data_IF_130368422218
#
_entry.id   IF_130368422218
#
_cell.length_a   1.000
_cell.length_b   1.000
_cell.length_c   1.000
_cell.angle_alpha   90.00
_cell.angle_beta   90.00
_cell.angle_gamma   90.00
#
_symmetry.space_group_name_H-M   'P 1'
#
loop_
_entity.id
_entity.type
_entity.pdbx_description
1 polymer ?
#
# COMPACT_ATOMS: atom_id res chain seq x y z
N UNK A 1 -3.08 20.17 6.58
CA UNK A 1 -3.23 19.36 6.86
C UNK A 1 -2.76 19.41 8.59
N UNK A 2 -3.43 18.83 9.59
CA UNK A 2 -3.47 18.29 10.70
C UNK A 2 -2.63 17.35 10.95
N UNK A 3 -1.44 17.04 11.83
CA UNK A 3 -0.60 16.33 12.41
C UNK A 3 -0.49 15.89 13.80
N UNK A 4 -1.13 14.96 14.37
CA UNK A 4 -1.19 14.31 15.55
C UNK A 4 -0.16 13.68 16.26
N UNK A 5 0.83 13.54 16.60
CA UNK A 5 1.89 12.69 16.94
C UNK A 5 1.49 11.61 18.23
N UNK A 6 0.57 11.63 19.07
CA UNK A 6 0.02 10.61 20.28
C UNK A 6 -1.14 11.61 20.91
N UNK A 7 -1.83 10.24 21.93
CA UNK A 7 -2.93 10.63 22.53
C UNK A 7 -2.35 11.51 23.73
N UNK A 8 -3.38 11.85 24.66
CA UNK A 8 -2.94 12.45 25.58
C UNK A 8 -2.00 13.62 25.48
N UNK A 9 -1.88 14.58 26.95
CA UNK A 9 -1.22 16.22 27.07
C UNK A 9 0.42 15.99 26.58
N UNK A 10 0.68 16.39 25.72
CA UNK A 10 1.88 16.82 25.64
C UNK A 10 3.00 17.20 26.62
N UNK A 11 3.95 16.37 27.31
CA UNK A 11 4.64 16.62 28.28
C UNK A 11 6.21 16.55 27.94
N UNK A 12 6.60 16.48 26.91
CA UNK A 12 8.04 16.91 26.42
C UNK A 12 8.27 17.35 25.08
N UNK A 13 9.26 18.24 24.73
CA UNK A 13 9.64 19.12 23.48
C UNK A 13 10.01 17.98 22.40
N UNK A 14 9.74 18.10 21.18
CA UNK A 14 9.89 17.17 20.06
C UNK A 14 10.21 15.47 20.28
N UNK A 15 9.08 15.18 21.22
CA UNK A 15 9.39 13.72 21.56
C UNK A 15 8.85 13.04 20.33
N UNK A 16 9.34 11.55 20.57
CA UNK A 16 8.24 10.74 19.58
C UNK A 16 6.55 11.10 19.02
N UNK A 17 6.80 11.35 17.50
CA UNK A 17 5.45 11.67 16.90
C UNK A 17 5.26 10.21 16.00
N UNK A 18 4.22 9.78 15.83
CA UNK A 18 3.78 8.31 15.82
C UNK A 18 3.21 8.45 14.20
N UNK A 19 2.74 9.80 13.91
CA UNK A 19 2.54 10.64 12.73
C UNK A 19 3.56 10.45 11.52
N UNK A 20 4.24 10.96 12.37
CA UNK A 20 5.94 11.43 11.24
C UNK A 20 6.89 10.29 11.54
N UNK A 21 7.43 9.61 12.58
CA UNK A 21 8.28 8.55 12.95
C UNK A 21 7.53 7.05 12.98
N UNK A 22 6.62 6.97 13.29
CA UNK A 22 5.92 5.91 13.38
C UNK A 22 5.89 4.75 11.82
N UNK A 23 7.13 4.43 11.85
CA UNK A 23 6.63 3.59 10.93
C UNK A 23 5.95 2.26 11.29
N UNK A 24 4.78 1.68 10.62
CA UNK A 24 4.03 0.28 10.73
C UNK A 24 3.88 -0.06 9.60
N UNK A 25 3.33 -1.80 9.87
CA UNK A 25 2.74 -2.55 8.83
C UNK A 25 1.58 -1.69 8.20
N UNK A 26 1.46 -1.49 6.97
CA UNK A 26 0.02 -0.74 6.38
C UNK A 26 -0.76 -1.31 6.26
N UNK A 27 -0.82 -2.84 6.10
CA UNK A 27 -1.88 -3.77 5.57
C UNK A 27 -2.80 -3.66 4.44
N UNK A 28 -4.11 -4.02 4.25
CA UNK A 28 -4.61 -3.54 3.33
C UNK A 28 -5.27 -1.88 3.37
N UNK A 29 -4.20 -1.55 3.86
CA UNK A 29 -5.22 -0.28 3.55
C UNK A 29 -3.60 0.73 2.63
N UNK A 30 -2.79 -0.35 2.24
CA UNK A 30 -1.89 -0.21 0.92
C UNK A 30 -2.05 -0.82 -0.42
N UNK A 31 -3.31 -1.71 -0.52
CA UNK A 31 -3.45 -2.34 -1.68
C UNK A 31 -3.87 -1.42 -2.84
N UNK A 32 -4.86 -0.18 -2.53
CA UNK A 32 -4.82 0.90 -3.70
C UNK A 32 -3.49 0.84 -4.03
N UNK A 33 -2.53 1.65 -3.30
CA UNK A 33 -1.24 1.59 -3.83
C UNK A 33 -0.65 1.27 -4.51
N UNK A 34 -0.15 -0.05 -3.76
CA UNK A 34 0.80 -1.17 -4.29
C UNK A 34 0.03 -2.20 -5.27
N UNK A 35 -1.08 -2.54 -5.58
CA UNK A 35 -1.52 -3.34 -6.47
C UNK A 35 -2.43 -2.29 -7.95
N UNK A 36 -3.37 -1.62 -7.21
CA UNK A 36 -4.48 -1.26 -8.20
C UNK A 36 -4.26 0.40 -9.05
N UNK A 37 -3.00 1.35 -8.44
CA UNK A 37 -2.62 2.17 -8.84
C UNK A 37 -1.53 1.41 -10.21
N UNK A 38 -0.62 0.68 -10.06
CA UNK A 38 0.16 -0.16 -11.05
C UNK A 38 -0.44 -1.03 -12.01
N UNK A 39 -1.17 -1.59 -11.73
CA UNK A 39 -2.12 -2.04 -12.36
C UNK A 39 -3.22 -1.50 -13.40
N UNK A 40 -3.76 -0.75 -12.95
CA UNK A 40 -4.65 -0.14 -14.08
C UNK A 40 -3.93 1.04 -14.86
N UNK A 41 -2.42 1.58 -13.89
CA UNK A 41 -1.83 2.13 -15.07
C UNK A 41 -1.14 1.95 -15.69
N UNK A 42 -0.37 0.55 -15.87
CA UNK A 42 0.02 -0.52 -17.59
C UNK A 42 -1.44 -0.84 -17.44
N UNK A 43 -2.45 -0.93 -17.45
CA UNK A 43 -3.70 -1.12 -18.29
C UNK A 43 -3.58 -2.77 -18.33
N UNK A 44 -3.25 -3.49 -17.25
CA UNK A 44 -2.98 -5.15 -17.04
C UNK A 44 -4.67 -5.71 -16.34
N UNK A 45 -5.30 -4.94 -15.71
CA UNK A 45 -6.47 -4.91 -15.28
C UNK A 45 -7.74 -3.59 -15.35
N UNK A 46 -9.21 -4.04 -15.46
CA UNK A 46 -9.90 -2.88 -15.12
C UNK A 46 -10.55 -3.49 -14.05
N UNK A 47 -11.72 -2.07 -13.61
CA UNK A 47 -12.46 -2.40 -12.70
C UNK A 47 -13.87 -3.61 -13.01
N UNK A 48 -13.87 -4.06 -14.14
CA UNK A 48 -14.37 -5.12 -14.37
C UNK A 48 -13.62 -6.05 -14.68
N UNK A 49 -12.12 -6.32 -14.83
CA UNK A 49 -11.38 -7.92 -15.09
C UNK A 49 -11.95 -8.70 -13.81
N UNK A 50 -12.10 -10.20 -13.93
CA UNK A 50 -12.35 -10.90 -13.19
C UNK A 50 -11.59 -11.72 -12.70
N UNK A 51 -11.23 -11.95 -11.53
CA UNK A 51 -10.23 -12.78 -10.10
C UNK A 51 -11.05 -13.99 -9.37
N UNK A 52 -10.50 -15.30 -9.50
CA UNK A 52 -11.03 -16.38 -8.82
C UNK A 52 -10.27 -15.99 -6.66
N UNK A 53 -11.80 -15.51 -6.43
CA UNK A 53 -11.36 -15.90 -4.88
C UNK A 53 -11.49 -16.92 -4.12
N UNK A 54 -10.11 -17.57 -4.22
CA UNK A 54 -10.65 -19.08 -3.81
C UNK A 54 -9.15 -19.47 -3.18
N UNK A 55 -9.21 -20.35 -1.96
CA UNK A 55 -7.67 -20.69 -1.30
C UNK A 55 -6.87 -21.03 -2.62
N UNK A 56 -5.73 -20.02 -2.56
CA UNK A 56 -5.19 -19.92 -3.56
C UNK A 56 -3.33 -20.56 -2.76
N UNK A 57 -2.36 -21.28 -3.64
CA UNK A 57 -1.38 -21.30 -3.02
C UNK A 57 -0.29 -20.19 -3.97
N UNK A 58 0.65 -19.21 -3.75
CA UNK A 58 1.57 -18.50 -4.70
C UNK A 58 2.99 -18.82 -4.64
N UNK A 59 3.82 -18.84 -5.73
CA UNK A 59 5.09 -19.32 -5.46
C UNK A 59 5.79 -17.87 -6.07
N UNK A 60 6.36 -17.04 -4.93
CA UNK A 60 7.10 -15.78 -4.86
C UNK A 60 8.28 -16.40 -5.70
N UNK A 61 8.27 -14.91 -6.04
CA UNK A 61 10.11 -14.87 -6.75
C UNK A 61 10.97 -15.42 -6.17
N UNK A 62 11.63 -15.63 -4.81
CA UNK A 62 12.18 -16.35 -4.06
C UNK A 62 12.02 -18.14 -3.97
N UNK A 63 11.40 -17.94 -5.08
CA UNK A 63 10.71 -19.50 -5.12
C UNK A 63 9.96 -20.34 -3.73
N UNK A 64 9.53 -19.67 -3.28
CA UNK A 64 8.87 -19.83 -1.53
C UNK A 64 7.62 -20.34 -1.64
N UNK A 65 7.24 -20.97 -0.70
CA UNK A 65 5.71 -21.00 -1.04
C UNK A 65 5.01 -20.06 -0.06
N UNK A 66 3.70 -19.00 -0.54
CA UNK A 66 3.08 -18.42 0.04
C UNK A 66 1.49 -18.69 -0.35
N UNK A 67 0.90 -18.80 1.18
CA UNK A 67 -0.46 -19.35 1.00
C UNK A 67 -1.52 -18.08 1.64
N UNK A 68 -1.36 -17.04 1.18
CA UNK A 68 -2.19 -15.87 2.53
C UNK A 68 -3.67 -16.61 2.48
N UNK A 69 -4.25 -16.08 3.18
CA UNK A 69 -6.21 -16.66 3.80
C UNK A 69 -7.06 -15.31 3.98
N UNK A 70 -8.13 -15.64 3.76
CA UNK A 70 -9.01 -14.54 3.91
C UNK A 70 -9.31 -14.25 5.10
N UNK A 71 -9.63 -13.65 5.75
CA UNK A 71 -10.71 -14.39 7.19
C UNK A 71 -11.88 -13.84 6.85
N UNK A 72 -12.57 -13.10 5.94
CA UNK A 72 -13.91 -13.12 5.72
C UNK A 72 -14.76 -14.66 4.77
N UNK A 73 -13.94 -15.48 4.56
CA UNK A 73 -14.07 -16.48 3.75
C UNK A 73 -13.97 -16.01 2.02
N UNK A 74 -14.21 -17.01 1.39
CA UNK A 74 -13.75 -17.09 -0.23
C UNK A 74 -15.26 -16.50 -0.87
N UNK A 75 -14.61 -15.66 -1.88
CA UNK A 75 -16.41 -15.26 -2.75
C UNK A 75 -16.66 -15.79 -4.53
N UNK A 76 -15.59 -16.93 -4.38
CA UNK A 76 -15.34 -17.33 -6.07
C UNK A 76 -14.94 -16.20 -6.80
N UNK A 77 -15.72 -16.38 -8.38
CA UNK A 77 -15.32 -15.39 -8.86
C UNK A 77 -15.92 -13.95 -8.90
N UNK A 78 -14.96 -12.93 -8.58
CA UNK A 78 -15.33 -11.73 -8.55
C UNK A 78 -14.34 -10.86 -9.36
N UNK A 79 -15.14 -9.38 -9.48
CA UNK A 79 -14.79 -8.36 -10.26
C UNK A 79 -13.11 -7.83 -9.51
N UNK A 80 -12.40 -6.68 -9.88
CA UNK A 80 -11.50 -6.13 -9.32
C UNK A 80 -12.39 -5.09 -8.29
N UNK A 81 -13.17 -4.61 -8.55
CA UNK A 81 -14.07 -3.47 -8.01
C UNK A 81 -14.61 -4.32 -6.69
N UNK A 82 -15.19 -5.54 -6.97
CA UNK A 82 -15.60 -6.57 -5.49
C UNK A 82 -14.65 -6.61 -4.70
N UNK A 83 -13.36 -6.81 -5.43
CA UNK A 83 -12.32 -7.31 -4.62
C UNK A 83 -11.99 -6.11 -3.78
N UNK A 84 -12.02 -4.92 -4.38
CA UNK A 84 -11.49 -3.61 -3.65
C UNK A 84 -12.61 -3.07 -2.02
N UNK A 85 -14.12 -3.78 -2.30
CA UNK A 85 -14.95 -3.56 -1.95
C UNK A 85 -14.94 -4.31 -0.63
N UNK A 86 -14.36 -5.66 -1.09
CA UNK A 86 -14.69 -6.58 0.28
C UNK A 86 -13.02 -7.09 0.53
N UNK A 87 -12.20 -6.18 0.26
CA UNK A 87 -10.79 -6.36 0.45
C UNK A 87 -10.09 -7.35 0.82
N UNK A 88 -10.51 -8.42 -0.58
CA UNK A 88 -9.90 -10.17 -0.38
C UNK A 88 -8.84 -9.88 -0.43
N UNK A 89 -8.25 -10.83 0.29
CA UNK A 89 -6.62 -11.08 -0.01
C UNK A 89 -6.15 -11.57 -1.67
N UNK A 90 -6.63 -12.96 -1.75
CA UNK A 90 -6.38 -13.97 -2.65
C UNK A 90 -6.10 -12.85 -4.55
N UNK A 91 -7.51 -12.21 -4.66
CA UNK A 91 -7.23 -11.62 -5.55
C UNK A 91 -6.25 -10.56 -5.81
N UNK A 92 -5.82 -9.71 -5.03
CA UNK A 92 -4.40 -8.65 -4.91
C UNK A 92 -3.30 -9.14 -5.05
N UNK A 93 -3.52 -10.81 -4.35
CA UNK A 93 -2.20 -11.13 -5.01
C UNK A 93 -1.94 -11.59 -5.90
N UNK A 94 -2.92 -12.54 -6.53
CA UNK A 94 -2.98 -12.72 -7.93
C UNK A 94 -2.64 -11.38 -8.96
N UNK A 95 -3.36 -10.34 -8.40
CA UNK A 95 -3.12 -8.66 -9.14
C UNK A 95 -1.93 -8.27 -9.08
N UNK A 96 -0.97 -8.66 -7.58
CA UNK A 96 0.12 -8.52 -7.53
C UNK A 96 1.65 -9.66 -8.33
N UNK A 97 1.85 -10.83 -8.75
CA UNK A 97 1.89 -11.24 -9.71
C UNK A 97 2.01 -11.00 -11.05
N UNK A 98 0.50 -10.17 -11.06
CA UNK A 98 0.79 -9.77 -13.13
C UNK A 98 0.83 -8.54 -12.91
N UNK A 99 1.38 -7.60 -12.29
CA UNK A 99 2.11 -6.41 -12.15
C UNK A 99 3.71 -6.83 -11.40
N UNK A 100 4.01 -7.76 -11.30
CA UNK A 100 4.94 -7.48 -10.42
C UNK A 100 5.38 -7.11 -9.08
N UNK A 101 6.04 -7.55 -8.20
CA UNK A 101 6.48 -6.46 -7.07
C UNK A 101 7.71 -4.83 -7.07
N UNK A 102 8.21 -5.80 -8.04
CA UNK A 102 9.67 -4.75 -8.68
C UNK A 102 8.52 -3.35 -9.50
N UNK A 103 7.43 -3.51 -10.17
CA UNK A 103 6.71 -2.60 -10.26
C UNK A 103 6.36 -2.14 -9.03
N UNK A 104 5.23 -2.52 -8.35
CA UNK A 104 4.72 -2.23 -7.08
C UNK A 104 5.53 -1.14 -6.74
N UNK A 105 7.11 -1.57 -5.99
CA UNK A 105 7.70 -0.54 -5.69
C UNK A 105 8.56 0.48 -6.33
N UNK A 106 8.64 0.65 -7.46
CA UNK A 106 8.86 1.62 -8.41
C UNK A 106 7.42 3.16 -8.35
N UNK A 107 6.75 2.10 -7.92
CA UNK A 107 5.35 3.15 -7.68
C UNK A 107 4.87 4.17 -6.80
N UNK A 108 5.72 2.60 -5.63
CA UNK A 108 5.84 3.87 -4.12
C UNK A 108 6.77 4.47 -3.96
N UNK A 109 7.87 4.37 -4.74
CA UNK A 109 9.17 5.16 -4.61
C UNK A 109 8.67 6.79 -5.09
N UNK A 110 8.03 6.19 -6.68
CA UNK A 110 7.86 7.84 -6.69
C UNK A 110 6.33 8.50 -6.06
N UNK A 111 5.61 7.33 -5.50
CA UNK A 111 4.64 8.37 -4.74
C UNK A 111 5.30 8.75 -3.04
N UNK A 112 6.77 8.81 -3.06
CA UNK A 112 7.62 9.04 -1.67
C UNK A 112 7.74 8.11 -0.67
N UNK A 113 7.60 7.42 -0.60
CA UNK A 113 7.51 6.19 0.30
C UNK A 113 8.99 5.94 0.38
N UNK A 114 9.70 6.13 1.41
CA UNK A 114 11.49 6.21 1.98
C UNK A 114 11.84 4.96 2.77
N UNK A 115 10.67 4.05 3.27
CA UNK A 115 11.00 2.91 4.33
C UNK A 115 11.69 1.50 3.41
N UNK A 116 11.23 1.43 2.11
CA UNK A 116 10.92 0.10 1.61
C UNK A 116 12.46 -0.57 1.48
N UNK A 117 12.58 -1.32 1.24
CA UNK A 117 13.44 -2.71 1.27
C UNK A 117 13.28 -3.47 0.20
N UNK A 118 15.04 -4.35 0.25
CA UNK A 118 15.05 -5.32 -1.08
C UNK A 118 14.01 -6.43 -0.52
N UNK A 119 13.61 -6.35 0.46
CA UNK A 119 13.30 -7.32 1.27
C UNK A 119 11.27 -7.59 0.88
N UNK A 120 11.05 -6.34 0.76
CA UNK A 120 9.50 -6.05 0.18
C UNK A 120 9.10 -6.30 -1.04
N UNK A 121 10.00 -6.85 -1.72
CA UNK A 121 10.12 -7.39 -3.44
C UNK A 121 9.59 -8.73 -3.35
N UNK A 122 8.38 -8.92 -2.72
CA UNK A 122 7.68 -10.25 -2.91
C UNK A 122 6.10 -10.05 -2.94
N UNK A 123 5.63 -11.09 -2.54
CA UNK A 123 4.06 -10.94 -2.71
C UNK A 123 3.22 -10.94 -1.87
N UNK A 124 4.01 -10.48 -0.77
CA UNK A 124 2.92 -10.18 0.67
C UNK A 124 3.18 -8.71 0.83
N UNK A 125 3.67 -8.01 -0.48
CA UNK A 125 3.52 -6.38 -0.46
C UNK A 125 2.24 -6.49 -0.89
N UNK A 126 1.63 -7.16 -1.72
CA UNK A 126 0.03 -7.23 -1.98
C UNK A 126 -1.01 -6.66 -0.83
N UNK A 127 -0.55 -6.73 -0.25
CA UNK A 127 -0.97 -7.03 1.66
C UNK A 127 -0.67 -6.18 2.53
N UNK A 128 -0.01 -5.29 2.24
CA UNK A 128 0.75 -4.10 2.78
C UNK A 128 1.68 -5.06 4.12
N UNK A 129 2.23 -6.25 4.28
CA UNK A 129 3.57 -6.88 4.31
C UNK A 129 4.63 -6.36 3.81
N UNK A 130 4.82 -5.75 4.82
CA UNK A 130 6.66 -4.94 4.92
C UNK A 130 7.78 -5.23 5.54
N UNK A 131 8.98 -4.91 5.37
CA UNK A 131 10.33 -5.37 5.92
C UNK A 131 10.35 -4.42 7.42
N UNK A 132 10.12 -2.68 7.15
CA UNK A 132 9.95 -2.21 7.53
C UNK A 132 8.89 -1.57 8.43
N UNK A 133 7.79 -0.95 7.47
CA UNK A 133 6.64 -0.44 7.27
C UNK A 133 6.77 0.95 6.80
N UNK A 134 5.73 1.72 6.75
CA UNK A 134 5.63 3.07 6.17
C UNK A 134 4.96 4.24 7.40
N UNK A 135 5.29 5.55 7.42
CA UNK A 135 5.02 6.42 8.22
C UNK A 135 3.91 6.72 7.92
N UNK A 136 2.72 7.17 8.77
CA UNK A 136 0.79 7.66 8.25
C UNK A 136 1.17 9.06 7.19
N UNK A 137 2.26 9.89 7.64
CA UNK A 137 3.10 11.47 6.87
C UNK A 137 2.97 10.42 5.49
N UNK A 138 4.09 9.19 5.04
CA UNK A 138 4.22 8.73 4.11
C UNK A 138 3.11 8.51 3.39
N UNK A 139 2.06 7.86 3.88
CA UNK A 139 0.73 7.01 3.53
C UNK A 139 0.09 8.44 3.24
N UNK A 140 -0.38 8.94 4.01
CA UNK A 140 -1.20 10.30 3.20
C UNK A 140 -0.81 10.69 2.23
N UNK A 141 0.24 11.06 2.48
CA UNK A 141 1.56 11.59 0.94
C UNK A 141 0.98 10.72 -0.25
N UNK A 142 1.34 9.87 -0.36
CA UNK A 142 0.88 8.47 -1.54
C UNK A 142 -0.53 8.82 -1.91
N UNK A 143 -1.52 8.91 -0.98
CA UNK A 143 -3.14 8.89 -1.09
C UNK A 143 -3.14 10.07 -2.03
N UNK A 144 -2.36 11.05 -1.43
CA UNK A 144 -2.70 12.85 -2.00
C UNK A 144 -2.19 12.63 -3.52
N UNK A 145 -1.50 11.94 -3.97
CA UNK A 145 -1.12 11.62 -5.62
C UNK A 145 -1.94 11.25 -6.01
N UNK A 146 -3.34 9.93 -5.84
CA UNK A 146 -4.55 9.74 -6.35
C UNK A 146 -5.47 10.68 -6.38
N UNK A 147 -5.35 11.66 -5.62
CA UNK A 147 -6.24 12.52 -5.43
C UNK A 147 -6.19 14.01 -6.70
N UNK A 148 -4.66 13.90 -6.46
CA UNK A 148 -4.39 14.70 -7.50
C UNK A 148 -3.57 14.72 -8.73
N UNK A 149 -4.33 13.69 -9.72
CA UNK A 149 -4.01 13.51 -10.75
C UNK A 149 -3.05 13.13 -11.17
N UNK A 150 -2.10 12.18 -10.16
CA UNK A 150 -0.53 12.11 -10.20
C UNK A 150 0.33 13.05 -9.53
N UNK A 151 0.05 14.19 -9.33
CA UNK A 151 1.50 15.23 -8.90
C UNK A 151 1.22 14.80 -7.64
N UNK A 152 2.78 14.93 -7.65
CA UNK A 152 3.39 14.41 -6.07
C UNK A 152 3.59 15.69 -5.33
N UNK A 153 3.06 15.45 -3.92
CA UNK A 153 3.02 16.37 -3.32
C UNK A 153 4.63 16.16 -2.53
N UNK A 154 5.62 16.03 -1.86
CA UNK A 154 6.11 16.43 -0.88
C UNK A 154 5.29 17.19 0.18
N UNK A 155 5.24 15.97 0.94
CA UNK A 155 4.30 16.51 2.34
C UNK A 155 4.87 17.89 2.92
N UNK A 156 4.91 19.34 2.62
CA UNK A 156 5.40 19.99 3.70
C UNK A 156 4.92 20.72 4.47
N UNK A 157 5.36 21.01 5.80
CA UNK A 157 4.74 21.65 7.08
C UNK A 157 5.14 23.13 6.73
N UNK A 158 5.50 23.95 5.76
CA UNK A 158 6.22 25.33 5.72
C UNK A 158 5.13 25.99 4.27
N UNK A 159 4.54 26.69 4.98
CA UNK A 159 3.84 27.31 4.34
C UNK A 159 4.65 29.37 4.28
N UNK A 160 5.43 29.45 3.02
CA UNK A 160 6.11 30.93 3.13
C UNK A 160 6.53 30.90 4.77
N UNK A 161 8.24 30.92 4.04
CA UNK A 161 8.99 31.90 5.55
C UNK A 161 8.43 33.60 4.93
N UNK A 162 7.87 34.21 5.72
CA UNK A 162 8.23 35.90 5.81
C UNK A 162 9.33 36.27 6.35
N UNK A 163 9.87 36.79 5.25
CA UNK A 163 11.19 37.65 5.83
C UNK A 163 10.59 38.41 6.18
#
# INVERSE_FOLDING_TARGET
MDVFGGLGKKTTSRGFNRATQGIRQTGSSSKPLTVLVPGIDKKIFTASTIFDDKQTSFIDRKKENYSPTNNSGYLGKITVRRAVESSQNIPFVEMMEKITPSTSIKYLEKMGITTLTEEDNNLALALGGLDKGISPLEMAGAYSTLANDRSIYRTNFLHKDYK
#
